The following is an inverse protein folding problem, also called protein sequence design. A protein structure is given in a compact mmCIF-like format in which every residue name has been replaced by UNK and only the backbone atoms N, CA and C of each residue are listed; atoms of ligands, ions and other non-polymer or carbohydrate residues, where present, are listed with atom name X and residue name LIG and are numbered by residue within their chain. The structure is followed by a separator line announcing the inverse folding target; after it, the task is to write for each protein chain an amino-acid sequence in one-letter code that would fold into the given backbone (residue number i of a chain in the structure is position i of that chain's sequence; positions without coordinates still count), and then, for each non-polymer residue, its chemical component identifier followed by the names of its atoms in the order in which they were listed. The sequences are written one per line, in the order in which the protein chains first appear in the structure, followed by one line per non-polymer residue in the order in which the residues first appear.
data_IF_453792187643
#
_entry.id   IF_453792187643
#
_cell.length_a   1.000
_cell.length_b   1.000
_cell.length_c   1.000
_cell.angle_alpha   90.00
_cell.angle_beta   90.00
_cell.angle_gamma   90.00
#
_symmetry.space_group_name_H-M   'P 1'
#
loop_
_entity.id
_entity.type
_entity.pdbx_description
1 polymer ?
#
# COMPACT_ATOMS: atom_id res chain seq x y z
N UNK A 1 10.10 -12.11 -16.94
CA UNK A 1 10.96 -11.33 -15.83
C UNK A 1 9.81 -11.01 -14.52
N UNK A 2 9.85 -11.22 -13.18
CA UNK A 2 9.11 -10.23 -12.15
C UNK A 2 9.31 -9.19 -11.70
N UNK A 3 8.76 -7.94 -12.27
CA UNK A 3 8.70 -6.95 -11.89
C UNK A 3 7.96 -6.38 -11.20
N UNK A 4 8.20 -5.93 -10.14
CA UNK A 4 7.98 -4.94 -8.85
C UNK A 4 7.93 -2.92 -9.29
N UNK A 5 6.79 -2.43 -8.80
CA UNK A 5 6.95 -1.26 -9.03
C UNK A 5 6.32 -0.78 -7.49
N UNK A 6 6.86 0.61 -6.72
CA UNK A 6 6.63 0.62 -5.91
C UNK A 6 5.19 1.79 -5.88
N UNK A 7 4.11 1.81 -5.75
CA UNK A 7 3.18 3.01 -5.47
C UNK A 7 2.85 3.11 -4.67
N UNK A 8 2.82 4.88 -4.72
CA UNK A 8 3.28 5.90 -3.26
C UNK A 8 1.98 6.72 -2.94
N UNK A 9 1.41 7.29 -2.44
CA UNK A 9 0.77 8.06 -1.79
C UNK A 9 1.07 8.92 -0.95
N UNK A 10 1.02 10.45 -1.25
CA UNK A 10 0.62 11.51 -0.20
C UNK A 10 0.07 12.51 -0.05
N UNK A 11 -0.51 12.22 1.72
CA UNK A 11 -1.85 13.28 1.51
C UNK A 11 -1.67 14.18 2.63
N UNK A 12 -1.65 15.27 2.40
CA UNK A 12 -1.11 16.76 2.98
C UNK A 12 -2.32 17.01 3.48
N UNK A 13 -3.29 16.11 3.19
CA UNK A 13 -4.96 17.19 3.66
C UNK A 13 -5.06 16.52 4.98
N UNK A 14 -4.71 16.49 6.08
CA UNK A 14 -4.93 15.86 7.07
C UNK A 14 -5.64 15.42 7.59
N UNK A 15 -5.71 13.93 6.60
CA UNK A 15 -6.15 12.54 6.55
C UNK A 15 -5.18 11.75 7.53
N UNK A 16 -6.28 10.61 7.95
CA UNK A 16 -5.21 9.77 9.97
C UNK A 16 -5.05 8.44 8.91
N UNK A 17 -5.71 8.12 7.76
CA UNK A 17 -5.08 7.01 6.78
C UNK A 17 -5.31 7.41 5.17
N UNK A 18 -3.79 6.70 4.79
CA UNK A 18 -4.37 6.54 3.38
C UNK A 18 -3.70 5.08 2.66
N UNK A 19 -4.62 5.28 1.49
CA UNK A 19 -4.37 3.38 0.94
C UNK A 19 -3.90 3.34 -0.65
N UNK A 20 -2.81 3.21 -0.69
CA UNK A 20 -2.02 2.90 -1.98
C UNK A 20 -2.62 1.42 -2.70
N UNK A 21 -2.90 1.63 -3.97
CA UNK A 21 -3.07 0.25 -3.98
C UNK A 21 -2.55 -0.56 -5.89
N UNK A 22 -2.29 -1.44 -5.22
CA UNK A 22 -1.99 -2.23 -7.03
C UNK A 22 -2.64 -2.16 -8.11
N UNK A 23 -2.31 -1.84 -9.75
CA UNK A 23 -3.31 -2.13 -10.32
C UNK A 23 -3.75 -2.99 -10.80
N UNK A 24 -4.84 -3.45 -11.36
CA UNK A 24 -5.35 -4.70 -12.03
C UNK A 24 -3.78 -5.65 -12.64
N UNK A 25 -3.97 -6.74 -12.07
CA UNK A 25 -3.22 -7.54 -12.50
C UNK A 25 -1.50 -8.11 -11.49
N UNK A 26 -1.60 -7.16 -10.60
CA UNK A 26 -0.44 -6.49 -10.24
C UNK A 26 -1.12 -7.43 -8.67
N UNK A 27 0.20 -8.12 -7.99
CA UNK A 27 0.05 -8.21 -6.24
C UNK A 27 0.73 -7.51 -5.23
N UNK A 28 -0.01 -7.73 -4.45
CA UNK A 28 0.65 -6.49 -3.36
C UNK A 28 1.89 -7.88 -2.44
N UNK A 29 3.03 -7.22 -2.34
CA UNK A 29 3.99 -7.99 -2.32
C UNK A 29 4.77 -7.45 -0.13
N UNK A 30 4.06 -6.55 -0.23
CA UNK A 30 4.39 -5.46 1.17
C UNK A 30 3.89 -4.28 0.74
N UNK A 31 4.41 -3.04 1.92
CA UNK A 31 3.75 -2.15 2.02
C UNK A 31 4.57 -1.57 3.33
N UNK A 32 4.39 -0.43 3.33
CA UNK A 32 4.64 0.60 4.70
C UNK A 32 4.21 2.11 4.68
N UNK A 33 4.49 2.87 5.21
CA UNK A 33 4.14 4.05 5.32
C UNK A 33 4.77 5.29 6.77
N UNK A 34 4.60 6.79 6.79
CA UNK A 34 5.09 7.29 7.49
C UNK A 34 4.29 8.46 7.77
N UNK A 35 3.77 8.56 9.41
CA UNK A 35 3.32 10.11 9.47
C UNK A 35 3.94 11.22 10.26
N UNK A 36 5.00 11.58 9.34
CA UNK A 36 5.57 12.56 9.82
C UNK A 36 6.45 12.23 11.44
N UNK A 37 5.67 13.69 11.70
CA UNK A 37 5.43 14.05 13.33
C UNK A 37 4.87 13.04 13.85
N UNK A 38 3.78 12.49 13.54
CA UNK A 38 2.50 11.63 14.55
C UNK A 38 3.30 10.14 14.50
N UNK A 39 2.18 9.82 15.33
CA UNK A 39 2.99 7.66 15.60
C UNK A 39 1.98 7.42 14.64
N UNK A 40 2.66 6.47 13.95
CA UNK A 40 1.97 4.89 13.48
C UNK A 40 1.16 4.10 14.46
N UNK A 41 -0.30 4.97 13.91
CA UNK A 41 -1.36 3.04 14.75
C UNK A 41 -1.17 2.22 13.86
N UNK A 42 -1.34 2.01 12.85
CA UNK A 42 -1.56 0.56 12.24
C UNK A 42 -0.58 0.63 10.80
N UNK A 43 -0.56 0.05 9.86
CA UNK A 43 0.57 -0.34 8.74
C UNK A 43 0.23 -1.87 8.40
N UNK A 44 -0.72 -2.34 7.33
CA UNK A 44 -1.39 -3.52 7.37
C UNK A 44 -1.89 -3.63 5.49
N UNK A 45 -1.87 -5.20 5.23
CA UNK A 45 -2.75 -5.19 3.55
C UNK A 45 -3.65 -4.93 3.83
N UNK A 46 -4.85 -4.54 3.09
CA UNK A 46 -6.00 -4.08 2.78
C UNK A 46 -6.67 -4.45 1.17
N UNK A 47 -6.67 -5.69 0.87
CA UNK A 47 -7.81 -5.64 -0.39
C UNK A 47 -7.05 -5.68 -1.40
N UNK A 48 -5.54 -5.81 -1.36
CA UNK A 48 -4.46 -5.41 -2.56
C UNK A 48 -3.77 -3.85 -2.52
N UNK A 49 -4.45 -3.62 -1.67
CA UNK A 49 -3.69 -2.00 -1.34
C UNK A 49 -3.03 -1.76 0.20
N UNK A 50 -2.18 -0.99 0.13
CA UNK A 50 -1.68 -1.30 1.77
C UNK A 50 -1.96 0.22 2.33
N UNK A 51 -2.95 -0.05 3.77
CA UNK A 51 -3.42 0.76 4.20
C UNK A 51 -2.09 0.96 5.63
N UNK A 52 -2.21 2.62 5.14
CA UNK A 52 -1.23 3.16 6.53
C UNK A 52 -2.57 4.14 7.34
N UNK A 53 -2.50 3.89 8.80
CA UNK A 53 -3.27 5.24 9.85
C UNK A 53 -2.51 5.69 11.15
N UNK A 54 -2.25 7.04 10.94
CA UNK A 54 -1.61 7.78 12.09
C UNK A 54 -2.34 8.33 13.17
N UNK A 55 -1.73 8.62 14.34
CA UNK A 55 -2.56 8.72 15.25
C UNK A 55 -3.35 9.85 15.20
N UNK A 56 -2.89 11.38 14.67
CA UNK A 56 -3.58 12.45 14.46
C UNK A 56 -3.22 12.92 13.23
N UNK A 57 -3.91 13.88 12.79
CA UNK A 57 -4.12 14.20 11.57
C UNK A 57 -2.51 14.79 10.73
N UNK A 58 -1.97 14.63 9.76
CA UNK A 58 -0.89 15.29 9.38
C UNK A 58 -0.63 14.83 7.99
N UNK A 59 0.64 15.35 7.43
CA UNK A 59 1.37 14.24 5.97
C UNK A 59 1.60 13.54 6.91
N UNK A 60 0.64 12.05 5.35
CA UNK A 60 0.88 10.96 5.64
C UNK A 60 1.22 10.39 4.58
N UNK A 61 2.28 9.59 4.48
CA UNK A 61 2.64 8.60 3.37
C UNK A 61 2.75 7.36 3.23
N UNK A 62 2.25 6.56 2.47
CA UNK A 62 1.93 5.21 2.23
C UNK A 62 2.17 4.89 1.12
N UNK A 63 2.60 3.29 1.25
CA UNK A 63 3.34 2.88 -0.01
C UNK A 63 2.95 1.60 -0.25
N UNK A 64 2.63 0.98 -1.17
CA UNK A 64 2.12 -0.30 -1.95
C UNK A 64 3.43 -0.63 -3.02
N UNK A 65 4.06 -2.12 -2.12
CA UNK A 65 4.65 -2.65 -3.12
C UNK A 65 3.97 -4.13 -4.03
N UNK A 66 4.07 -3.81 -5.33
CA UNK A 66 3.39 -4.37 -6.57
C UNK A 66 3.72 -5.01 -7.45
N UNK A 67 3.77 -6.31 -7.67
CA UNK A 67 4.58 -6.72 -8.36
C UNK A 67 3.59 -7.16 -9.74
N UNK A 68 3.65 -7.48 -10.32
CA UNK A 68 3.38 -8.03 -12.09
C UNK A 68 2.92 -9.68 -11.55
N UNK A 69 1.80 -9.58 -11.47
CA UNK A 69 1.41 -11.08 -11.50
C UNK A 69 1.36 -11.97 -12.82
N UNK A 70 2.46 -12.74 -12.76
CA UNK A 70 2.26 -14.35 -13.73
C UNK A 70 1.49 -14.53 -13.95
N UNK A 71 0.18 -14.56 -14.46
CA UNK A 71 -1.09 -15.13 -14.13
C UNK A 71 -1.02 -16.76 -14.90
N UNK A 72 -0.22 -17.48 -13.70
CA UNK A 72 -0.06 -19.10 -14.08
C UNK A 72 -2.12 -19.00 -13.11
N UNK A 73 -2.51 -19.50 -14.05
CA UNK A 73 -3.80 -19.78 -13.66
C UNK A 73 -3.53 -21.06 -12.61
N UNK A 74 -3.79 -21.32 -11.66
CA UNK A 74 -4.09 -22.74 -10.98
C UNK A 74 -5.53 -22.94 -11.40
N UNK A 75 -5.05 -23.67 -12.39
CA UNK A 75 -6.55 -24.49 -12.61
C UNK A 75 -6.78 -25.43 -11.61
N UNK A 76 -7.52 -25.37 -10.28
CA UNK A 76 -7.66 -26.51 -9.69
C UNK A 76 -8.72 -27.57 -10.46
N UNK A 77 -8.18 -28.62 -10.21
CA UNK A 77 -9.15 -29.62 -11.17
C UNK A 77 -10.58 -29.83 -10.35
#
# INVERSE_FOLDING_TARGET
SFTCLVRQTVDNNSQVSVTPSCLTGEVLVGGGGDCGSNRLKASHPSGGSWRVTCDASGTVTSYAICCGAVIGVIAVP
#
